data_IF_954931396897
#
_entry.id   IF_954931396897
#
_cell.length_a   1.000
_cell.length_b   1.000
_cell.length_c   1.000
_cell.angle_alpha   90.00
_cell.angle_beta   90.00
_cell.angle_gamma   90.00
#
_symmetry.space_group_name_H-M   'P 1'
#
loop_
_entity.id
_entity.type
_entity.pdbx_description
1 polymer ?
#
# COMPACT_ATOMS: atom_id res chain seq x y z
N UNK A 1 26.47 -6.23 -12.50
CA UNK A 1 25.85 -6.11 -11.44
C UNK A 1 25.73 -4.72 -10.23
N UNK A 2 24.98 -4.74 -10.23
CA UNK A 2 24.69 -3.21 -9.44
C UNK A 2 25.74 -2.88 -8.22
N UNK A 3 26.42 -1.63 -8.51
CA UNK A 3 27.26 -2.25 -7.17
C UNK A 3 26.59 -1.62 -6.23
N UNK A 4 25.49 -1.18 -6.09
CA UNK A 4 24.39 -0.98 -4.53
C UNK A 4 23.98 -2.24 -4.28
N UNK A 5 24.09 -3.81 -4.81
CA UNK A 5 23.38 -4.73 -4.15
C UNK A 5 24.22 -5.15 -3.33
N UNK A 6 25.82 -5.53 -4.01
CA UNK A 6 27.14 -5.84 -3.35
C UNK A 6 27.02 -4.89 -1.97
N UNK A 7 26.98 -3.46 -1.98
CA UNK A 7 27.30 -2.89 -0.84
C UNK A 7 26.57 -3.14 0.50
N UNK A 8 25.03 -3.52 0.35
CA UNK A 8 24.02 -3.59 0.77
C UNK A 8 24.38 -5.18 1.38
N UNK A 9 24.54 -6.33 1.02
CA UNK A 9 25.11 -7.43 1.13
C UNK A 9 26.10 -7.55 2.00
N UNK A 10 26.81 -6.73 2.03
CA UNK A 10 27.80 -6.66 2.89
C UNK A 10 27.53 -6.03 4.30
N UNK A 11 26.73 -4.69 4.28
CA UNK A 11 26.49 -4.53 5.15
C UNK A 11 25.39 -5.11 6.33
N UNK A 12 24.99 -5.80 5.74
CA UNK A 12 23.98 -6.80 6.24
C UNK A 12 25.21 -7.86 7.36
N UNK A 13 26.22 -8.45 6.64
CA UNK A 13 26.71 -9.19 7.27
C UNK A 13 27.55 -8.90 8.28
N UNK A 14 28.15 -7.50 7.90
CA UNK A 14 28.71 -7.17 9.38
C UNK A 14 27.74 -6.55 10.40
N UNK A 15 26.64 -5.93 10.22
CA UNK A 15 25.47 -5.99 11.07
C UNK A 15 25.12 -7.51 11.95
N UNK A 16 25.25 -8.49 11.45
CA UNK A 16 25.03 -9.72 12.05
C UNK A 16 26.29 -10.20 12.57
N UNK A 17 27.41 -9.87 12.13
CA UNK A 17 28.35 -9.63 13.40
C UNK A 17 28.51 -9.32 14.66
N UNK A 18 28.16 -7.99 14.38
CA UNK A 18 28.39 -7.46 15.55
C UNK A 18 27.12 -7.59 16.54
N UNK A 19 25.97 -8.40 16.12
CA UNK A 19 25.04 -8.47 16.94
C UNK A 19 24.94 -9.96 18.32
N UNK A 20 24.84 -9.33 18.95
CA UNK A 20 25.11 -10.14 20.61
C UNK A 20 24.26 -11.46 20.07
N UNK A 21 25.52 -12.63 20.15
CA UNK A 21 25.02 -14.22 19.96
C UNK A 21 23.81 -14.56 20.17
N UNK A 22 22.29 -15.16 19.85
CA UNK A 22 21.38 -15.67 20.56
C UNK A 22 22.06 -16.34 21.08
N UNK A 23 21.49 -16.70 22.49
CA UNK A 23 22.16 -17.28 23.44
C UNK A 23 21.27 -18.87 22.86
N UNK A 24 22.82 -19.61 22.95
CA UNK A 24 22.29 -21.32 22.50
C UNK A 24 20.52 -21.65 23.16
N UNK A 25 20.26 -21.16 23.77
CA UNK A 25 18.89 -21.91 24.19
C UNK A 25 17.87 -20.94 23.36
N UNK A 26 18.08 -19.70 22.66
CA UNK A 26 17.44 -19.00 22.10
C UNK A 26 16.42 -19.35 21.51
N UNK A 27 14.95 -19.48 21.47
CA UNK A 27 13.93 -20.14 20.51
C UNK A 27 13.91 -19.77 19.09
N UNK A 28 13.94 -20.45 17.88
CA UNK A 28 13.62 -20.06 17.09
C UNK A 28 13.37 -18.70 16.76
N UNK A 29 11.95 -18.71 16.90
CA UNK A 29 11.40 -16.94 17.09
C UNK A 29 12.54 -15.87 17.44
N UNK A 30 12.92 -16.12 18.59
CA UNK A 30 14.10 -15.17 19.02
C UNK A 30 14.94 -15.15 17.82
N UNK A 31 15.93 -15.41 17.72
CA UNK A 31 16.80 -15.73 15.91
C UNK A 31 16.24 -14.90 15.38
N UNK A 32 14.90 -15.64 14.47
CA UNK A 32 13.96 -14.55 13.25
C UNK A 32 13.77 -13.65 13.44
N UNK A 33 13.13 -13.14 14.72
CA UNK A 33 12.97 -11.58 15.26
C UNK A 33 14.52 -10.73 15.23
N UNK A 34 15.64 -11.34 15.55
CA UNK A 34 16.77 -10.96 15.35
C UNK A 34 17.48 -10.32 13.81
N UNK A 35 16.97 -11.89 13.01
CA UNK A 35 17.27 -11.12 11.94
C UNK A 35 16.94 -10.24 10.95
N UNK A 36 15.03 -10.51 11.39
CA UNK A 36 14.65 -9.66 10.73
C UNK A 36 14.48 -8.17 10.96
N UNK A 37 14.81 -7.85 11.92
CA UNK A 37 15.17 -6.32 12.66
C UNK A 37 16.63 -5.95 11.83
N UNK A 38 17.80 -6.97 11.69
CA UNK A 38 18.57 -6.36 11.13
C UNK A 38 18.71 -6.45 9.82
N UNK A 39 17.76 -6.86 8.67
CA UNK A 39 17.52 -6.79 7.31
C UNK A 39 16.97 -5.40 7.48
N UNK A 40 15.99 -4.96 8.65
CA UNK A 40 14.84 -3.94 7.95
C UNK A 40 15.70 -2.70 8.56
N UNK A 41 16.83 -3.07 9.76
CA UNK A 41 17.20 -1.62 9.90
C UNK A 41 18.56 -1.57 8.96
N UNK A 42 19.06 -2.53 8.46
CA UNK A 42 20.16 -2.01 7.59
C UNK A 42 19.29 -1.39 6.10
N UNK A 43 17.99 -2.44 5.89
CA UNK A 43 17.18 -2.06 4.40
C UNK A 43 17.23 -0.18 4.68
N UNK A 44 16.94 0.37 5.83
CA UNK A 44 16.14 1.80 6.25
C UNK A 44 17.41 2.67 6.01
N UNK A 45 18.54 2.04 6.44
CA UNK A 45 19.83 2.77 6.48
C UNK A 45 20.63 2.68 5.16
N UNK A 46 20.27 1.63 4.07
CA UNK A 46 21.34 1.85 3.04
C UNK A 46 20.00 2.63 1.81
N UNK A 47 18.94 2.31 1.68
CA UNK A 47 18.07 2.61 0.81
C UNK A 47 17.11 3.82 1.16
N UNK A 48 17.28 4.25 2.51
CA UNK A 48 16.42 5.26 3.45
C UNK A 48 14.93 4.38 3.36
N UNK A 49 14.00 5.83 3.97
CA UNK A 49 12.41 5.42 4.03
C UNK A 49 12.34 6.07 2.46
N UNK A 50 12.07 5.12 1.90
CA UNK A 50 11.37 5.83 0.90
C UNK A 50 9.84 6.75 0.62
N UNK A 51 10.37 8.37 0.94
CA UNK A 51 9.37 9.26 1.04
C UNK A 51 8.23 8.77 -0.19
N UNK A 52 7.26 7.82 0.08
CA UNK A 52 6.14 7.51 -1.48
C UNK A 52 5.51 9.24 -1.93
N UNK A 53 6.00 10.22 -2.92
CA UNK A 53 5.57 11.24 -3.39
C UNK A 53 4.10 11.03 -3.93
N UNK A 54 3.85 9.72 -4.01
CA UNK A 54 2.50 9.34 -3.95
C UNK A 54 1.98 8.89 -2.27
N UNK A 55 1.47 9.68 -1.81
CA UNK A 55 0.34 9.47 -0.28
C UNK A 55 -0.11 8.95 -1.28
N UNK A 56 -0.97 7.42 -1.10
CA UNK A 56 -0.88 6.61 -1.92
C UNK A 56 -2.23 7.42 -2.76
N UNK A 57 -2.52 7.17 -4.44
CA UNK A 57 -3.62 7.71 -5.06
C UNK A 57 -4.65 7.55 -4.57
N UNK A 58 -4.98 6.42 -3.76
CA UNK A 58 -5.97 6.13 -3.10
C UNK A 58 -6.25 6.18 -1.55
N UNK A 59 -6.03 7.40 -0.82
CA UNK A 59 -6.02 7.96 0.79
C UNK A 59 -6.31 9.23 0.52
N UNK A 60 -5.69 9.82 -0.82
CA UNK A 60 -6.60 11.12 -0.79
C UNK A 60 -8.09 11.21 -2.41
N UNK A 61 -8.35 9.99 -2.61
CA UNK A 61 -9.82 9.56 -2.50
C UNK A 61 -10.78 10.12 -2.02
N UNK A 62 -10.73 11.48 -2.44
CA UNK A 62 -11.77 12.52 -1.31
C UNK A 62 -13.31 12.13 -0.82
N UNK A 63 -13.63 12.37 0.22
CA UNK A 63 -14.98 12.06 0.55
C UNK A 63 -16.52 12.05 -0.56
N UNK A 64 -15.82 13.46 -1.34
CA UNK A 64 -16.10 13.55 -2.56
C UNK A 64 -16.63 12.21 -3.81
N UNK A 65 -15.60 11.49 -3.92
CA UNK A 65 -15.80 10.29 -4.71
C UNK A 65 -16.31 8.66 -4.17
N UNK A 66 -16.43 9.13 -2.88
CA UNK A 66 -17.19 8.04 -2.17
C UNK A 66 -18.36 7.97 -2.14
N UNK A 67 -18.37 9.26 -1.88
CA UNK A 67 -20.28 9.92 -1.92
C UNK A 67 -20.46 9.50 -3.73
N UNK A 68 -19.91 9.88 -4.51
CA UNK A 68 -20.43 9.47 -6.26
C UNK A 68 -20.37 8.40 -6.45
N UNK A 69 -19.42 7.12 -5.82
CA UNK A 69 -19.93 5.74 -5.72
C UNK A 69 -20.67 5.56 -5.40
N UNK A 70 -21.65 5.78 -4.40
CA UNK A 70 -22.72 5.40 -3.22
C UNK A 70 -23.49 6.00 -4.08
N UNK A 71 -23.86 7.03 -5.01
CA UNK A 71 -25.15 7.56 -5.27
C UNK A 71 -25.34 7.07 -6.46
N UNK A 72 -23.89 6.28 -7.47
CA UNK A 72 -23.70 5.59 -8.47
C UNK A 72 -24.56 4.31 -8.59
N UNK A 73 -24.47 3.59 -7.35
CA UNK A 73 -24.77 2.42 -6.73
C UNK A 73 -26.74 2.31 -6.61
N UNK A 74 -26.50 3.38 -5.95
CA UNK A 74 -28.14 3.85 -5.62
C UNK A 74 -28.86 3.94 -6.88
N UNK A 75 -28.70 4.72 -7.72
CA UNK A 75 -28.55 4.73 -9.02
C UNK A 75 -29.34 3.54 -9.96
N UNK A 76 -27.80 3.32 -10.05
CA UNK A 76 -28.02 1.69 -10.72
C UNK A 76 -28.90 0.77 -10.38
N UNK A 77 -29.31 0.75 -8.87
CA UNK A 77 -30.66 -0.20 -8.58
C UNK A 77 -31.83 0.39 -8.71
N UNK A 78 -31.63 1.55 -8.78
CA UNK A 78 -33.35 1.64 -9.21
C UNK A 78 -33.71 2.00 -10.58
N UNK A 79 -32.33 2.27 -11.50
CA UNK A 79 -32.32 1.60 -12.67
C UNK A 79 -32.95 -0.03 -12.79
N UNK A 80 -31.82 -0.78 -12.47
CA UNK A 80 -32.77 -2.13 -12.57
C UNK A 80 -33.84 -2.26 -12.09
N UNK A 81 -34.24 -1.76 -10.78
CA UNK A 81 -35.90 -2.27 -10.41
C UNK A 81 -36.67 -1.60 -11.21
N UNK A 82 -36.69 -0.36 -11.94
CA UNK A 82 -37.46 0.22 -12.30
C UNK A 82 -37.14 1.08 -13.51
N UNK A 83 -36.30 0.73 -14.31
CA UNK A 83 -35.78 1.62 -15.70
C UNK A 83 -36.98 2.23 -16.51
N UNK A 84 -37.07 3.92 -15.54
CA UNK A 84 -37.70 4.59 -16.28
C UNK A 84 -36.72 5.56 -17.15
N UNK A 85 -36.93 7.10 -17.87
CA UNK A 85 -36.10 7.70 -18.73
C UNK A 85 -35.36 8.32 -17.68
N UNK A 86 -36.08 8.70 -15.90
CA UNK A 86 -35.74 9.60 -15.31
C UNK A 86 -34.46 8.85 -14.29
N UNK A 87 -34.83 7.74 -14.03
CA UNK A 87 -33.93 6.59 -13.01
C UNK A 87 -32.71 5.95 -14.30
N UNK A 88 -32.31 6.12 -15.76
CA UNK A 88 -31.35 6.28 -16.67
C UNK A 88 -30.89 7.11 -16.70
N UNK A 89 -31.31 8.21 -16.73
CA UNK A 89 -30.62 9.43 -17.16
C UNK A 89 -30.25 9.92 -16.12
N UNK A 90 -30.53 9.45 -14.71
CA UNK A 90 -29.41 9.96 -13.39
C UNK A 90 -28.41 8.61 -13.47
N UNK A 91 -28.37 8.00 -13.81
CA UNK A 91 -27.21 7.05 -13.70
C UNK A 91 -26.49 7.10 -14.59
N UNK A 92 -26.58 7.50 -15.80
CA UNK A 92 -25.49 7.42 -17.18
C UNK A 92 -24.71 9.42 -16.47
N UNK A 93 -25.58 10.24 -16.22
CA UNK A 93 -25.03 11.34 -15.55
C UNK A 93 -23.50 11.00 -14.86
N UNK A 94 -24.71 10.48 -13.78
CA UNK A 94 -23.26 10.05 -12.03
C UNK A 94 -22.58 9.22 -12.93
N UNK A 95 -22.91 8.44 -13.50
CA UNK A 95 -21.26 7.62 -14.60
C UNK A 95 -20.09 8.09 -14.99
N UNK A 96 -20.80 9.31 -15.82
CA UNK A 96 -20.22 10.45 -16.87
C UNK A 96 -18.64 10.74 -15.39
N UNK A 97 -19.87 11.14 -14.20
CA UNK A 97 -18.97 12.65 -13.32
C UNK A 97 -17.76 11.50 -12.25
N UNK A 98 -18.12 10.21 -12.67
CA UNK A 98 -17.48 9.20 -11.71
C UNK A 98 -16.14 9.02 -12.56
N UNK A 99 -16.63 8.72 -13.83
CA UNK A 99 -15.39 8.54 -14.78
C UNK A 99 -14.65 9.67 -15.32
N UNK A 100 -15.22 10.65 -14.97
CA UNK A 100 -14.31 12.42 -15.10
C UNK A 100 -13.15 11.93 -13.66
N UNK A 101 -13.64 11.73 -12.75
CA UNK A 101 -13.11 11.82 -11.02
C UNK A 101 -12.03 10.81 -10.67
N UNK A 102 -12.47 9.98 -11.51
CA UNK A 102 -11.07 8.45 -11.65
C UNK A 102 -9.88 8.83 -12.83
#
# INVERSE_FOLDING_TARGET
MPAHCFDFSNQITEKLDDLPAPNDNATVGTRWCQLRYVIQSTTLEVLGRARRQHQDWFDDNDTDISNLLEEKNGLHKAYKDLPTDATKAAFFRCRRLVQQRL
#
